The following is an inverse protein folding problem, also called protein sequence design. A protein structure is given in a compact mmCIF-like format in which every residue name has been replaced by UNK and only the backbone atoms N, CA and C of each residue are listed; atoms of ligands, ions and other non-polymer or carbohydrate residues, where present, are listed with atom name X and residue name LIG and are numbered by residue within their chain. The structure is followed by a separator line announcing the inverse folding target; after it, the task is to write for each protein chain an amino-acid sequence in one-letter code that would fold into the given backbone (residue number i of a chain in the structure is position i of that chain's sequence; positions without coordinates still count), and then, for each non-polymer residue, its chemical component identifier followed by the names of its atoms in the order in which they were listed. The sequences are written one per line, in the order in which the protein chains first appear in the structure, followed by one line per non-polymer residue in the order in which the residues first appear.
data_IF_945658318127
#
_entry.id   IF_945658318127
#
_cell.length_a   1.000
_cell.length_b   1.000
_cell.length_c   1.000
_cell.angle_alpha   90.00
_cell.angle_beta   90.00
_cell.angle_gamma   90.00
#
_symmetry.space_group_name_H-M   'P 1'
#
loop_
_entity.id
_entity.type
_entity.pdbx_description
1 polymer ?
#
# COMPACT_ATOMS: atom_id res chain seq x y z
N UNK A 1 17.60 1.13 27.90
CA UNK A 1 16.70 1.99 29.52
C UNK A 1 15.57 1.21 29.80
N UNK A 2 15.00 0.93 30.96
CA UNK A 2 13.95 0.64 31.43
C UNK A 2 13.42 1.69 31.82
N UNK A 3 12.44 2.52 31.13
CA UNK A 3 12.13 4.21 31.47
C UNK A 3 10.34 3.62 32.23
N UNK A 4 10.34 3.94 33.40
CA UNK A 4 9.54 3.63 34.37
C UNK A 4 7.87 4.80 33.45
N UNK A 5 6.85 4.19 34.36
CA UNK A 5 5.28 5.45 33.60
C UNK A 5 5.88 6.62 34.00
N UNK A 6 5.64 7.62 33.09
CA UNK A 6 5.61 9.30 32.83
C UNK A 6 3.91 9.59 32.86
N UNK A 7 3.45 10.72 33.12
CA UNK A 7 2.53 11.52 33.33
C UNK A 7 2.51 12.36 31.58
N UNK A 8 1.77 12.24 31.10
CA UNK A 8 2.08 13.42 29.69
C UNK A 8 1.62 14.60 29.99
N UNK A 9 1.67 15.50 29.55
CA UNK A 9 0.66 17.07 30.02
C UNK A 9 0.56 17.73 28.36
N UNK A 10 -0.55 18.07 27.97
CA UNK A 10 -1.20 19.12 26.77
C UNK A 10 -1.50 20.27 27.51
N UNK A 11 0.04 21.23 26.99
CA UNK A 11 -0.72 22.58 27.36
C UNK A 11 -2.28 23.26 26.91
N UNK A 12 -2.99 23.68 27.33
CA UNK A 12 -4.37 24.35 26.85
C UNK A 12 -4.33 25.97 27.29
N UNK A 13 -5.38 26.39 26.61
CA UNK A 13 -5.10 28.17 26.76
C UNK A 13 -6.38 28.29 28.59
N UNK A 14 -6.26 29.04 29.29
CA UNK A 14 -7.14 29.23 30.15
C UNK A 14 -6.38 30.09 31.27
N UNK A 15 -7.08 30.09 32.19
CA UNK A 15 -6.01 30.47 34.01
C UNK A 15 -5.82 29.62 34.62
N UNK A 16 -5.08 29.68 35.05
CA UNK A 16 -4.06 29.17 35.93
C UNK A 16 -4.85 27.99 36.68
N UNK A 17 -4.84 27.05 36.82
CA UNK A 17 -5.45 25.84 37.70
C UNK A 17 -4.39 24.88 38.05
N UNK A 18 -4.86 24.38 39.02
CA UNK A 18 -3.87 23.36 40.17
C UNK A 18 -4.35 21.62 40.02
N UNK A 19 -5.42 21.84 40.03
CA UNK A 19 -6.86 20.42 40.01
C UNK A 19 -6.85 19.84 38.42
N UNK A 20 -6.26 18.95 38.25
CA UNK A 20 -6.83 18.09 36.89
C UNK A 20 -7.33 16.86 37.15
N UNK A 21 -8.21 16.49 36.00
CA UNK A 21 -8.65 14.95 36.23
C UNK A 21 -7.44 14.09 35.44
N UNK A 22 -6.86 13.05 35.64
CA UNK A 22 -6.04 12.53 34.81
C UNK A 22 -7.31 11.55 33.83
N UNK A 23 -6.62 11.58 32.69
CA UNK A 23 -7.38 10.83 31.50
C UNK A 23 -6.52 9.77 31.66
N UNK A 24 -7.23 8.55 31.19
CA UNK A 24 -6.82 6.77 30.94
C UNK A 24 -6.27 6.77 29.50
N UNK A 25 -6.76 7.85 29.02
CA UNK A 25 -6.38 7.66 27.54
C UNK A 25 -5.51 9.06 27.04
N UNK A 26 -5.25 9.41 25.73
CA UNK A 26 -4.56 10.88 25.64
C UNK A 26 -5.62 11.46 25.26
N UNK A 27 -5.51 12.78 25.43
CA UNK A 27 -6.73 13.84 25.13
C UNK A 27 -6.77 13.53 23.64
N UNK A 28 -7.46 13.67 22.26
CA UNK A 28 -8.01 14.14 21.26
C UNK A 28 -7.36 15.50 21.42
N UNK A 29 -6.69 15.44 19.93
CA UNK A 29 -6.05 16.67 20.03
C UNK A 29 -7.18 17.57 19.21
N UNK A 30 -7.20 19.04 19.78
CA UNK A 30 -7.57 19.86 19.24
C UNK A 30 -7.09 20.51 17.69
N UNK A 31 -7.03 19.82 16.36
CA UNK A 31 -6.08 20.95 15.27
C UNK A 31 -6.64 22.34 15.70
N UNK A 32 -5.96 22.97 16.27
CA UNK A 32 -6.54 24.61 15.63
C UNK A 32 -4.81 24.90 14.68
N UNK A 33 -4.50 24.22 13.81
CA UNK A 33 -3.28 24.19 13.31
C UNK A 33 -3.83 24.41 11.60
N UNK A 34 -4.76 24.04 11.06
CA UNK A 34 -4.83 24.21 9.84
C UNK A 34 -5.05 22.97 8.98
N UNK A 35 -4.55 21.80 10.07
CA UNK A 35 -4.02 20.10 9.38
C UNK A 35 -5.38 19.85 8.94
N UNK A 36 -5.65 18.83 8.34
CA UNK A 36 -6.84 18.47 7.32
C UNK A 36 -7.06 17.02 8.26
N UNK A 37 -8.16 16.57 8.93
CA UNK A 37 -8.24 15.23 10.20
C UNK A 37 -9.33 14.70 8.52
N UNK A 38 -9.38 13.33 7.85
CA UNK A 38 -9.85 12.66 7.50
C UNK A 38 -10.36 11.39 7.75
N UNK A 39 -11.57 10.54 8.04
CA UNK A 39 -11.61 9.56 8.76
C UNK A 39 -11.65 8.24 7.22
N UNK A 40 -10.57 7.13 7.01
CA UNK A 40 -11.07 6.15 6.45
C UNK A 40 -11.77 4.98 7.19
N UNK A 41 -12.32 4.44 6.28
CA UNK A 41 -12.95 3.31 6.68
C UNK A 41 -12.58 1.53 6.06
N UNK A 42 -12.66 1.05 6.82
CA UNK A 42 -11.44 -0.57 6.38
C UNK A 42 -12.28 -1.65 6.91
N UNK A 43 -12.26 -3.36 6.42
CA UNK A 43 -12.61 -4.19 7.49
C UNK A 43 -11.91 -4.48 8.62
N UNK A 44 -10.84 -3.87 8.46
CA UNK A 44 -9.46 -4.00 9.55
C UNK A 44 -8.15 -3.26 9.53
N UNK A 45 -7.35 -2.82 10.38
CA UNK A 45 -6.51 -2.15 10.68
C UNK A 45 -5.31 -3.10 9.42
N UNK A 46 -5.10 -3.71 9.16
CA UNK A 46 -4.25 -4.52 8.52
C UNK A 46 -2.95 -4.11 9.05
N UNK A 47 -1.71 -3.50 8.34
CA UNK A 47 -0.26 -3.56 9.17
C UNK A 47 -0.33 -2.01 9.58
N UNK A 48 -1.33 -1.19 9.68
CA UNK A 48 -1.66 0.05 9.87
C UNK A 48 -1.52 0.72 11.50
N UNK A 49 -0.30 1.55 12.34
CA UNK A 49 -0.23 2.10 12.91
C UNK A 49 -0.46 3.43 13.67
N UNK A 50 -0.64 3.94 14.48
CA UNK A 50 -0.09 4.99 14.82
C UNK A 50 0.87 5.84 14.65
N UNK A 51 0.74 7.09 13.55
CA UNK A 51 2.17 7.64 13.03
C UNK A 51 2.63 6.94 11.91
N UNK A 52 1.74 5.79 11.16
CA UNK A 52 1.97 5.01 9.69
C UNK A 52 1.45 6.56 8.75
N UNK A 53 2.66 6.19 7.74
CA UNK A 53 2.97 7.80 6.51
C UNK A 53 1.52 7.61 5.65
N UNK A 54 1.22 9.09 5.28
CA UNK A 54 0.13 8.51 4.20
C UNK A 54 1.54 9.66 3.37
N UNK A 55 1.37 8.86 1.80
CA UNK A 55 1.60 9.68 1.09
C UNK A 55 1.11 9.94 -0.22
N UNK A 56 1.34 11.05 -1.08
CA UNK A 56 0.85 11.32 -2.50
C UNK A 56 2.01 10.89 -3.40
N UNK A 57 1.51 10.71 -4.23
CA UNK A 57 2.74 10.08 -4.90
C UNK A 57 4.35 9.84 -4.93
N UNK A 58 4.43 9.25 -3.94
CA UNK A 58 5.58 8.82 -3.52
C UNK A 58 5.73 9.70 -2.32
N UNK A 59 5.29 11.01 -1.86
CA UNK A 59 5.72 12.26 -1.17
C UNK A 59 4.85 11.54 0.40
N UNK A 60 5.22 11.55 1.31
CA UNK A 60 4.76 11.99 2.37
C UNK A 60 4.50 13.02 2.83
N UNK A 61 3.07 13.33 3.04
CA UNK A 61 1.85 14.19 3.29
C UNK A 61 1.19 14.19 4.17
N UNK A 62 1.42 13.49 5.38
CA UNK A 62 0.55 13.09 6.41
C UNK A 62 0.94 11.67 7.17
N UNK A 63 0.11 11.70 8.23
CA UNK A 63 0.36 10.52 9.12
C UNK A 63 -1.60 10.15 9.61
N UNK A 64 -1.30 8.54 9.81
CA UNK A 64 -2.26 8.11 11.27
C UNK A 64 -1.78 8.83 12.27
N UNK A 65 -3.26 9.16 13.03
CA UNK A 65 -3.32 9.72 14.00
C UNK A 65 -3.73 8.30 14.80
N UNK A 66 -4.62 8.05 14.90
CA UNK A 66 -5.57 7.47 16.03
C UNK A 66 -6.27 6.17 15.00
N UNK A 67 -6.99 5.10 15.64
CA UNK A 67 -7.76 4.34 15.02
C UNK A 67 -8.54 3.39 15.91
N UNK A 68 -10.00 2.97 15.56
CA UNK A 68 -11.09 2.47 16.79
C UNK A 68 -11.40 1.85 15.81
N UNK A 69 -12.34 0.69 16.79
CA UNK A 69 -13.19 -0.47 16.14
C UNK A 69 -14.70 0.38 16.24
N UNK A 70 -15.13 0.12 15.03
CA UNK A 70 -16.49 0.87 14.48
C UNK A 70 -17.38 0.42 15.75
N UNK A 71 -18.47 1.13 16.02
CA UNK A 71 -19.57 1.07 17.43
C UNK A 71 -20.29 -0.65 16.96
N UNK A 72 -20.46 -0.54 15.95
CA UNK A 72 -21.22 -1.76 15.35
C UNK A 72 -20.19 -3.11 15.35
N UNK A 73 -18.82 -2.58 16.10
CA UNK A 73 -18.22 -4.19 15.84
C UNK A 73 -17.60 -4.26 14.31
N UNK A 74 -18.17 -3.90 13.57
CA UNK A 74 -17.82 -4.30 12.19
C UNK A 74 -16.66 -3.26 11.61
N UNK A 75 -15.97 -4.23 10.98
CA UNK A 75 -14.46 -2.70 11.05
C UNK A 75 -13.60 -1.75 11.78
N UNK A 76 -12.85 -0.88 10.80
CA UNK A 76 -12.27 0.08 11.83
C UNK A 76 -12.66 1.32 11.24
N UNK A 77 -12.04 2.56 12.14
CA UNK A 77 -11.88 3.30 11.42
C UNK A 77 -10.71 3.92 12.15
N UNK A 78 -10.24 5.08 10.75
CA UNK A 78 -8.33 5.26 11.18
C UNK A 78 -8.71 7.13 10.33
N UNK A 79 -8.32 7.65 11.77
CA UNK A 79 -8.43 8.98 11.99
C UNK A 79 -6.77 9.09 10.95
N UNK A 80 -6.57 10.25 10.08
CA UNK A 80 -5.83 10.55 9.26
C UNK A 80 -5.75 11.94 9.40
N UNK A 81 -4.38 12.46 9.72
CA UNK A 81 -4.09 13.98 9.58
C UNK A 81 -2.82 14.36 8.69
N UNK A 82 -3.33 15.18 7.42
CA UNK A 82 -3.13 15.72 6.10
C UNK A 82 -2.37 16.92 6.86
N UNK A 83 -1.34 16.84 6.49
CA UNK A 83 -0.60 18.46 6.63
C UNK A 83 -1.33 19.87 6.30
N UNK A 84 -1.38 20.92 6.59
CA UNK A 84 -1.49 22.11 6.19
C UNK A 84 -1.37 22.69 5.01
N UNK A 85 -0.27 22.35 4.50
CA UNK A 85 0.46 22.52 3.28
C UNK A 85 0.07 21.52 2.13
N UNK A 86 -0.86 20.18 2.11
CA UNK A 86 -1.08 19.31 1.44
C UNK A 86 -2.40 18.83 1.62
N UNK A 87 -3.14 20.17 2.46
CA UNK A 87 -4.51 19.98 2.46
C UNK A 87 -5.67 19.44 0.98
N UNK A 88 -4.99 20.66 0.09
CA UNK A 88 -5.78 19.94 -1.20
C UNK A 88 -5.33 19.88 -2.05
N UNK A 89 -4.28 18.77 -1.97
CA UNK A 89 -4.12 17.31 -2.25
C UNK A 89 -5.37 16.64 -2.13
N UNK A 90 -5.85 16.21 -1.24
CA UNK A 90 -7.00 15.52 -0.84
C UNK A 90 -8.42 16.22 -1.45
N UNK A 91 -9.30 15.44 -2.02
CA UNK A 91 -10.52 15.94 -2.99
C UNK A 91 -11.69 14.70 -2.37
N UNK A 92 -12.23 15.35 -2.68
CA UNK A 92 -13.87 14.80 -2.48
C UNK A 92 -13.87 13.30 -3.07
N UNK A 93 -13.24 12.96 -4.39
CA UNK A 93 -13.10 12.10 -5.17
C UNK A 93 -12.24 10.90 -4.35
N UNK A 94 -10.92 11.20 -4.19
CA UNK A 94 -9.71 11.11 -3.42
C UNK A 94 -10.15 9.29 -3.39
N UNK A 95 -9.03 8.24 -3.63
CA UNK A 95 -9.01 7.44 -3.04
C UNK A 95 -7.64 6.72 -2.25
N UNK A 96 -7.65 5.68 -1.22
CA UNK A 96 -6.27 5.48 -0.39
C UNK A 96 -6.63 3.94 -0.35
N UNK A 97 -5.38 3.55 -0.68
CA UNK A 97 -5.19 1.97 -0.47
C UNK A 97 -3.70 1.86 0.38
N UNK A 98 -3.84 0.74 1.25
CA UNK A 98 -2.42 0.26 1.71
C UNK A 98 -1.63 -0.20 1.16
N UNK A 99 -0.63 0.18 1.25
CA UNK A 99 0.77 0.23 0.92
C UNK A 99 1.76 -0.82 2.30
N UNK A 100 0.90 -2.52 1.87
CA UNK A 100 1.89 -3.03 3.02
C UNK A 100 2.86 -3.60 2.17
N UNK A 101 4.16 -3.53 3.06
CA UNK A 101 5.49 -3.78 2.94
C UNK A 101 5.23 -5.57 3.19
N UNK A 102 4.49 -6.12 2.60
CA UNK A 102 5.37 -7.74 2.58
C UNK A 102 3.90 -8.39 3.52
N UNK A 103 2.82 -8.74 2.97
CA UNK A 103 1.94 -9.73 3.92
C UNK A 103 2.85 -11.22 3.96
N UNK A 104 3.56 -11.78 4.79
CA UNK A 104 4.04 -13.03 5.13
C UNK A 104 3.00 -13.36 6.08
N UNK A 105 2.02 -13.99 5.44
CA UNK A 105 1.07 -14.74 6.05
C UNK A 105 1.34 -16.12 6.20
N UNK A 106 2.80 -16.19 6.83
CA UNK A 106 3.24 -17.51 6.80
C UNK A 106 3.34 -18.38 8.26
N UNK A 107 2.18 -19.48 8.03
CA UNK A 107 1.51 -20.14 9.26
C UNK A 107 3.00 -21.22 9.30
N UNK A 108 3.81 -20.23 10.33
CA UNK A 108 5.66 -21.25 11.02
C UNK A 108 5.03 -22.44 11.49
N UNK A 109 4.55 -23.48 11.44
CA UNK A 109 4.05 -24.39 12.09
C UNK A 109 5.73 -24.86 12.34
N UNK A 110 6.37 -24.14 13.46
CA UNK A 110 7.84 -25.52 13.98
C UNK A 110 8.91 -24.09 13.97
N UNK A 111 8.77 -22.88 14.76
CA UNK A 111 10.01 -22.10 14.65
C UNK A 111 9.61 -21.04 16.10
N UNK A 112 9.84 -21.41 17.51
CA UNK A 112 9.64 -20.90 18.86
C UNK A 112 10.98 -19.50 18.74
N UNK A 113 10.88 -18.86 17.59
CA UNK A 113 12.07 -17.49 17.36
C UNK A 113 11.31 -16.42 17.89
N UNK A 114 11.44 -15.71 18.79
CA UNK A 114 11.18 -14.46 19.47
C UNK A 114 10.67 -13.56 18.84
N UNK A 115 9.61 -13.08 18.23
CA UNK A 115 8.74 -12.17 17.34
C UNK A 115 8.68 -10.98 17.84
N UNK A 116 9.48 -10.43 18.48
CA UNK A 116 9.79 -9.06 19.41
C UNK A 116 10.62 -8.11 18.42
N UNK A 117 11.42 -8.51 17.08
CA UNK A 117 12.39 -8.03 16.49
C UNK A 117 11.58 -7.83 14.88
N UNK A 118 10.89 -8.52 14.58
CA UNK A 118 9.95 -8.76 13.29
C UNK A 118 9.09 -7.97 13.30
N UNK A 119 8.18 -7.64 14.29
CA UNK A 119 6.94 -6.44 14.43
C UNK A 119 7.25 -4.84 14.03
N UNK A 120 8.59 -4.94 14.13
CA UNK A 120 8.72 -2.88 13.48
C UNK A 120 9.30 -2.82 12.17
N UNK A 121 9.47 -4.18 11.94
CA UNK A 121 10.24 -3.73 10.32
C UNK A 121 9.17 -4.04 9.10
N UNK A 122 7.63 -3.41 9.71
CA UNK A 122 7.00 -2.63 8.60
C UNK A 122 5.69 -2.18 9.08
N UNK A 123 6.47 -0.58 9.14
CA UNK A 123 5.41 0.23 9.28
C UNK A 123 4.29 0.31 8.21
N UNK A 124 3.21 -0.23 8.05
CA UNK A 124 2.24 0.24 6.84
C UNK A 124 2.30 1.17 6.13
N UNK A 125 1.81 1.74 5.07
CA UNK A 125 1.67 3.06 5.03
C UNK A 125 0.28 3.60 4.21
N UNK A 126 -0.26 4.07 3.58
CA UNK A 126 -1.50 4.36 3.23
C UNK A 126 -0.80 5.51 1.69
N UNK A 127 -1.31 5.32 0.22
CA UNK A 127 -1.05 6.02 -0.64
C UNK A 127 -2.65 6.63 -0.46
N UNK A 128 -2.70 7.81 -1.71
CA UNK A 128 -3.79 7.71 -2.16
C UNK A 128 -3.19 8.43 -3.39
N UNK A 129 -4.51 8.63 -4.56
CA UNK A 129 -5.09 9.38 -5.53
C UNK A 129 -6.14 10.66 -5.83
N UNK A 130 -6.25 11.76 -6.36
CA UNK A 130 -6.83 12.83 -6.18
C UNK A 130 -7.39 13.08 -8.03
N UNK A 131 -8.67 12.69 -8.08
CA UNK A 131 -9.01 13.61 -9.56
C UNK A 131 -9.11 14.64 -9.68
N UNK A 132 -8.27 15.14 -10.85
CA UNK A 132 -8.08 16.76 -10.77
C UNK A 132 -8.98 18.02 -11.11
N UNK A 133 -10.33 17.14 -11.60
CA UNK A 133 -11.62 17.86 -11.46
C UNK A 133 -12.85 17.75 -10.15
N UNK A 134 -12.26 17.41 -9.04
CA UNK A 134 -12.74 16.97 -8.01
C UNK A 134 -12.90 17.80 -6.48
N UNK A 135 -13.95 18.43 -6.00
CA UNK A 135 -13.80 19.55 -5.15
C UNK A 135 -12.78 18.91 -4.37
N UNK A 136 -12.08 19.52 -3.16
CA UNK A 136 -11.12 19.57 -2.21
C UNK A 136 -12.24 19.10 -1.18
N UNK A 137 -11.96 18.42 -0.44
CA UNK A 137 -12.07 17.62 1.07
C UNK A 137 -12.40 18.36 2.05
N UNK A 138 -12.93 18.48 2.64
CA UNK A 138 -13.46 19.04 4.01
C UNK A 138 -13.30 18.29 5.19
N UNK A 139 -12.86 19.20 6.50
CA UNK A 139 -12.13 17.89 7.41
C UNK A 139 -13.36 17.14 8.06
N UNK A 140 -12.96 16.44 8.42
CA UNK A 140 -13.76 15.27 8.65
C UNK A 140 -14.61 14.30 8.03
N UNK A 141 -13.99 14.77 6.32
CA UNK A 141 -14.69 13.78 5.15
C UNK A 141 -14.32 12.78 5.54
N UNK A 142 -14.99 11.65 4.91
CA UNK A 142 -15.04 10.19 5.27
C UNK A 142 -15.01 9.21 3.61
N UNK A 143 -13.86 8.56 3.46
CA UNK A 143 -13.31 7.55 2.63
C UNK A 143 -12.97 6.44 2.97
N UNK A 144 -12.88 5.49 1.88
CA UNK A 144 -12.63 3.84 1.79
C UNK A 144 -11.57 3.76 2.08
N UNK A 145 -10.35 2.98 2.76
CA UNK A 145 -9.43 2.64 2.32
C UNK A 145 -9.30 1.20 1.90
N UNK A 146 -8.70 1.20 0.54
CA UNK A 146 -8.60 -0.03 -0.12
C UNK A 146 -8.11 -1.31 0.43
N UNK A 147 -7.77 -2.58 0.39
CA UNK A 147 -6.46 -3.37 0.26
C UNK A 147 -5.07 -3.28 0.16
N UNK A 148 -5.34 -2.39 -1.09
CA UNK A 148 -4.06 -1.86 -2.36
C UNK A 148 -4.90 -1.69 -3.47
N UNK A 149 -3.38 -0.53 -4.54
CA UNK A 149 -3.90 -0.17 -5.61
C UNK A 149 -4.55 -0.82 -6.70
N UNK A 150 -4.95 -2.31 -6.40
CA UNK A 150 -5.51 -3.14 -7.69
C UNK A 150 -7.31 -2.50 -6.91
N UNK A 151 -6.91 -2.89 -5.85
CA UNK A 151 -8.80 -2.82 -5.55
C UNK A 151 -9.45 -1.17 -5.54
N UNK A 152 -8.37 -0.44 -5.21
CA UNK A 152 -8.95 0.73 -5.18
C UNK A 152 -9.38 1.73 -6.53
N UNK A 153 -9.41 0.78 -7.66
CA UNK A 153 -9.87 0.99 -8.62
C UNK A 153 -9.10 2.15 -9.43
N UNK A 154 -8.07 2.45 -9.25
CA UNK A 154 -7.09 3.99 -9.71
C UNK A 154 -6.10 3.27 -10.47
N UNK A 155 -5.65 2.37 -10.57
CA UNK A 155 -4.38 1.49 -11.29
C UNK A 155 -5.20 1.74 -12.71
N UNK A 156 -4.40 1.49 -13.72
CA UNK A 156 -4.25 0.97 -15.29
C UNK A 156 -4.60 -0.33 -15.43
N UNK A 157 -5.68 -0.82 -15.80
CA UNK A 157 -5.59 -2.21 -16.19
C UNK A 157 -5.48 -2.45 -17.72
N UNK A 158 -4.14 -3.49 -17.60
CA UNK A 158 -3.50 -4.01 -18.96
C UNK A 158 -3.84 -5.02 -19.27
N UNK A 159 -3.89 -5.87 -20.50
CA UNK A 159 -4.11 -7.66 -20.64
C UNK A 159 -2.74 -7.79 -20.91
N UNK A 160 -2.59 -9.64 -20.37
CA UNK A 160 -0.89 -9.98 -20.32
C UNK A 160 -1.17 -11.31 -21.74
N UNK A 161 -0.70 -11.67 -22.59
CA UNK A 161 -0.72 -12.72 -22.90
C UNK A 161 0.56 -13.14 -22.04
N UNK A 162 -0.05 -14.88 -22.00
CA UNK A 162 0.84 -15.44 -20.74
C UNK A 162 1.87 -16.43 -21.51
N UNK A 163 3.07 -16.68 -21.03
CA UNK A 163 3.43 -18.24 -21.43
C UNK A 163 2.41 -19.43 -21.45
N UNK A 164 2.37 -19.04 -20.00
CA UNK A 164 1.93 -20.32 -18.90
C UNK A 164 1.41 -19.38 -17.55
N UNK A 165 0.54 -20.40 -16.91
CA UNK A 165 -0.32 -19.74 -15.68
C UNK A 165 0.49 -20.35 -14.23
N UNK A 166 1.33 -20.91 -14.71
CA UNK A 166 2.32 -22.50 -13.83
C UNK A 166 2.94 -20.73 -12.91
N UNK A 167 2.61 -21.16 -11.57
CA UNK A 167 3.47 -19.90 -10.21
C UNK A 167 2.88 -18.99 -10.36
N UNK A 168 2.08 -18.56 -10.70
CA UNK A 168 1.32 -17.28 -11.39
C UNK A 168 -0.06 -17.43 -10.65
N UNK A 169 -0.11 -16.67 -9.49
CA UNK A 169 -1.59 -16.03 -8.52
C UNK A 169 -2.06 -14.84 -8.61
N UNK A 170 -3.10 -14.92 -8.84
CA UNK A 170 -4.65 -13.50 -9.03
C UNK A 170 -4.20 -12.80 -7.33
N UNK A 171 -4.04 -11.66 -7.50
CA UNK A 171 -3.91 -10.80 -6.28
C UNK A 171 -3.20 -10.46 -5.76
N UNK A 172 -1.66 -11.72 -6.22
CA UNK A 172 -0.39 -12.11 -5.56
C UNK A 172 0.74 -11.71 -6.38
N UNK A 173 1.09 -12.08 -7.54
CA UNK A 173 2.04 -12.05 -8.56
C UNK A 173 2.19 -10.68 -8.95
N UNK A 174 3.45 -9.94 -8.54
CA UNK A 174 3.41 -8.67 -8.76
C UNK A 174 4.37 -8.13 -9.77
N UNK A 175 3.96 -7.29 -10.18
CA UNK A 175 4.85 -6.62 -11.52
C UNK A 175 5.65 -5.26 -10.63
N UNK A 176 7.07 -5.76 -10.97
CA UNK A 176 8.42 -4.76 -10.31
C UNK A 176 8.89 -4.07 -11.22
N UNK A 177 8.97 -2.83 -11.39
CA UNK A 177 10.53 -1.97 -12.14
C UNK A 177 11.11 -1.35 -11.00
N UNK A 178 12.73 -1.66 -11.22
CA UNK A 178 13.72 -1.01 -10.69
C UNK A 178 13.88 -1.36 -9.09
N UNK A 179 13.33 -2.75 -8.97
CA UNK A 179 13.13 -3.52 -7.54
C UNK A 179 11.85 -3.31 -6.89
N UNK A 180 10.91 -1.98 -7.21
CA UNK A 180 9.32 -1.49 -6.43
C UNK A 180 8.22 -1.79 -7.25
N UNK A 181 7.28 -2.44 -6.65
CA UNK A 181 6.20 -3.02 -6.98
C UNK A 181 5.54 -2.25 -7.49
N UNK A 182 5.16 -2.08 -8.82
CA UNK A 182 4.27 -1.12 -9.55
C UNK A 182 3.32 -1.79 -10.26
N UNK A 183 2.49 -2.77 -9.95
CA UNK A 183 1.67 -3.42 -10.54
C UNK A 183 1.28 -4.74 -9.89
N UNK A 184 0.02 -5.41 -9.92
CA UNK A 184 -0.24 -6.74 -9.63
C UNK A 184 -0.93 -7.70 -10.83
N UNK A 185 -0.93 -8.68 -10.83
CA UNK A 185 -2.24 -9.46 -11.53
C UNK A 185 -3.06 -10.02 -10.80
N UNK A 186 -4.24 -9.60 -11.72
CA UNK A 186 -5.42 -9.51 -10.80
C UNK A 186 -6.53 -10.15 -11.43
N UNK A 187 -6.47 -10.84 -12.42
CA UNK A 187 -7.27 -12.02 -13.06
C UNK A 187 -6.41 -12.90 -13.97
N UNK A 188 -6.73 -14.10 -13.78
CA UNK A 188 -5.82 -15.38 -14.59
C UNK A 188 -7.00 -16.13 -15.27
N UNK A 189 -6.90 -16.00 -16.80
CA UNK A 189 -7.73 -16.80 -17.41
C UNK A 189 -7.36 -17.89 -18.22
N UNK A 190 -7.62 -19.60 -18.65
CA UNK A 190 -7.39 -20.67 -19.47
C UNK A 190 -8.45 -20.55 -20.38
N UNK A 191 -8.14 -19.98 -21.55
CA UNK A 191 -8.57 -20.07 -22.68
C UNK A 191 -8.33 -21.25 -23.37
N UNK A 192 -9.65 -21.50 -24.60
CA UNK A 192 -9.45 -22.54 -25.24
C UNK A 192 -8.24 -22.58 -26.31
N UNK A 193 -7.73 -23.43 -26.53
CA UNK A 193 -6.42 -23.99 -27.38
C UNK A 193 -5.68 -23.69 -26.31
N UNK A 194 -5.37 -24.17 -24.74
CA UNK A 194 -4.58 -23.62 -24.00
C UNK A 194 -3.99 -22.64 -23.12
N UNK A 195 -4.34 -21.29 -24.28
CA UNK A 195 -3.53 -19.80 -24.26
C UNK A 195 -4.00 -19.44 -22.62
N UNK A 196 -2.66 -18.60 -22.37
CA UNK A 196 -3.21 -18.56 -20.94
C UNK A 196 -3.38 -16.57 -21.43
N UNK A 197 -4.19 -15.90 -20.68
CA UNK A 197 -4.39 -14.37 -20.34
C UNK A 197 -4.46 -14.13 -19.11
N UNK A 198 -3.87 -13.28 -18.83
CA UNK A 198 -4.47 -12.22 -17.62
C UNK A 198 -4.41 -10.41 -17.48
N UNK A 199 -5.25 -10.22 -16.54
CA UNK A 199 -5.46 -8.92 -16.54
C UNK A 199 -4.18 -8.40 -15.35
N UNK A 200 -3.83 -7.37 -15.22
CA UNK A 200 -2.78 -6.37 -14.37
C UNK A 200 -3.41 -4.85 -14.27
N UNK A 201 -3.60 -4.86 -12.89
CA UNK A 201 -3.53 -3.72 -12.46
C UNK A 201 -2.22 -2.87 -12.36
N UNK A 202 -1.87 -1.62 -12.84
CA UNK A 202 -0.67 -1.03 -12.70
C UNK A 202 -0.67 0.58 -12.08
N UNK A 203 0.10 0.77 -11.45
CA UNK A 203 -0.12 1.95 -10.88
C UNK A 203 0.09 3.57 -11.91
N UNK A 204 -0.78 4.33 -11.68
CA UNK A 204 -0.68 5.18 -12.63
C UNK A 204 0.73 6.20 -13.22
N UNK A 205 1.67 5.86 -12.18
CA UNK A 205 3.06 6.58 -12.20
C UNK A 205 3.99 6.21 -13.02
N UNK A 206 3.79 5.25 -13.36
CA UNK A 206 4.65 4.22 -14.34
C UNK A 206 3.64 3.76 -15.93
N UNK A 207 2.32 4.35 -16.14
CA UNK A 207 1.47 4.14 -17.66
C UNK A 207 2.68 4.82 -18.32
N UNK A 208 2.98 5.72 -18.18
CA UNK A 208 4.10 6.88 -19.54
C UNK A 208 5.19 5.43 -20.09
N UNK A 209 5.70 4.55 -19.19
CA UNK A 209 6.55 3.77 -19.26
C UNK A 209 5.97 2.56 -20.52
N UNK A 210 4.41 2.23 -20.65
CA UNK A 210 3.58 1.37 -21.02
C UNK A 210 3.28 2.01 -22.28
N UNK A 211 4.70 1.45 -23.26
CA UNK A 211 4.98 1.68 -24.71
C UNK A 211 4.73 0.19 -26.10
N UNK A 212 4.65 0.90 -27.34
CA UNK A 212 4.84 -0.76 -27.95
C UNK A 212 6.05 -1.45 -27.79
N UNK A 213 7.31 -0.84 -27.36
CA UNK A 213 8.60 -1.44 -27.80
C UNK A 213 9.13 -2.15 -25.82
N UNK A 214 7.73 -1.73 -24.83
CA UNK A 214 7.78 -1.86 -23.41
C UNK A 214 7.80 -3.68 -23.28
N UNK A 215 8.85 -4.30 -22.65
CA UNK A 215 8.43 -5.57 -22.31
C UNK A 215 8.04 -6.15 -20.80
N UNK A 216 7.88 -7.14 -20.47
CA UNK A 216 6.84 -7.92 -19.57
C UNK A 216 8.05 -8.89 -19.82
N UNK A 217 9.10 -9.29 -18.37
CA UNK A 217 9.39 -10.35 -18.70
C UNK A 217 8.84 -10.97 -17.01
N UNK A 218 8.70 -12.52 -17.02
CA UNK A 218 8.90 -13.30 -16.43
C UNK A 218 9.68 -14.11 -15.79
N UNK A 219 10.36 -13.20 -14.72
CA UNK A 219 11.26 -13.93 -13.77
C UNK A 219 10.96 -14.68 -12.96
N UNK A 220 12.24 -15.88 -12.67
CA UNK A 220 11.61 -16.68 -11.51
C UNK A 220 12.88 -16.11 -10.43
N UNK A 221 12.77 -15.96 -8.68
CA UNK A 221 13.31 -16.11 -8.00
C UNK A 221 15.04 -16.95 -8.44
N UNK A 222 16.30 -16.52 -8.28
CA UNK A 222 16.78 -16.98 -8.08
C UNK A 222 17.80 -17.86 -7.01
N UNK A 223 17.26 -19.01 -6.95
CA UNK A 223 17.70 -20.24 -6.09
C UNK A 223 19.41 -20.35 -5.84
N UNK A 224 19.90 -19.51 -4.59
CA UNK A 224 20.88 -19.58 -4.41
C UNK A 224 21.33 -20.18 -3.00
N UNK A 225 22.22 -21.49 -2.76
CA UNK A 225 22.34 -22.05 -1.63
C UNK A 225 23.28 -21.50 -0.49
N UNK A 226 24.22 -20.84 -1.29
CA UNK A 226 25.20 -19.66 -1.04
C UNK A 226 24.71 -18.67 0.34
N UNK A 227 23.95 -17.99 -0.39
CA UNK A 227 23.31 -16.79 -0.14
C UNK A 227 22.43 -17.03 1.38
N UNK A 228 22.33 -15.93 2.27
CA UNK A 228 21.99 -16.20 3.79
C UNK A 228 20.34 -15.61 3.59
N UNK A 229 20.25 -15.55 2.54
CA UNK A 229 18.42 -14.70 1.75
C UNK A 229 17.83 -15.69 2.05
N UNK A 230 17.46 -16.59 2.52
CA UNK A 230 16.17 -17.39 3.02
C UNK A 230 14.97 -17.03 2.12
N UNK A 231 14.80 -15.47 2.50
CA UNK A 231 13.59 -14.65 2.11
C UNK A 231 13.46 -14.75 0.92
N UNK A 232 14.56 -14.94 -0.17
CA UNK A 232 14.51 -14.69 -1.51
C UNK A 232 13.52 -16.19 -2.38
N UNK A 233 13.63 -17.21 -1.16
CA UNK A 233 12.47 -18.47 -1.28
C UNK A 233 11.52 -18.47 -0.56
N UNK A 234 11.33 -16.82 -0.67
CA UNK A 234 9.34 -16.91 -0.44
C UNK A 234 8.64 -16.09 -0.88
N UNK A 235 9.69 -15.22 -2.15
CA UNK A 235 8.87 -14.69 -3.14
C UNK A 235 9.09 -15.84 -4.29
N UNK A 236 7.57 -15.63 -4.79
CA UNK A 236 7.44 -16.31 -5.92
C UNK A 236 7.83 -15.58 -6.94
N UNK A 237 6.98 -16.07 -8.73
CA UNK A 237 6.99 -15.49 -9.81
C UNK A 237 6.98 -13.99 -9.66
N UNK A 238 7.75 -13.28 -10.53
CA UNK A 238 7.70 -12.03 -10.21
C UNK A 238 7.61 -11.22 -12.07
N UNK A 239 7.05 -10.21 -12.48
CA UNK A 239 6.54 -9.83 -14.03
C UNK A 239 7.75 -8.78 -13.42
N UNK A 240 8.81 -8.50 -14.63
CA UNK A 240 9.43 -7.39 -14.80
C UNK A 240 9.06 -6.19 -15.69
N UNK A 241 9.17 -5.03 -15.01
CA UNK A 241 8.71 -4.12 -16.18
C UNK A 241 9.84 -3.28 -16.88
N UNK A 242 10.42 -3.86 -18.20
CA UNK A 242 11.53 -3.12 -19.09
C UNK A 242 11.12 -2.08 -20.32
N UNK A 243 10.90 -0.95 -19.72
CA UNK A 243 10.23 0.48 -21.14
C UNK A 243 11.41 -0.01 -22.11
N UNK A 244 10.30 0.75 -23.12
CA UNK A 244 10.58 0.92 -24.50
C UNK A 244 10.01 2.10 -25.04
N UNK A 245 10.27 2.45 -25.92
CA UNK A 245 9.97 3.58 -27.08
C UNK A 245 8.75 3.01 -28.02
N UNK A 246 8.13 4.19 -28.33
CA UNK A 246 6.89 3.82 -29.56
C UNK A 246 5.66 4.48 -28.77
N UNK A 247 4.67 3.79 -29.58
CA UNK A 247 2.87 4.62 -28.73
C UNK A 247 2.57 3.92 -27.70
N UNK A 248 2.23 4.67 -26.94
CA UNK A 248 0.97 4.25 -25.53
C UNK A 248 0.54 2.87 -26.06
N UNK A 249 0.48 1.33 -25.01
CA UNK A 249 0.07 0.42 -25.32
C UNK A 249 -0.74 0.07 -23.89
N UNK A 250 -1.47 -1.21 -24.01
CA UNK A 250 -2.37 -1.61 -23.00
C UNK A 250 -2.10 -2.84 -23.01
N UNK A 251 -1.92 -3.65 -23.96
CA UNK A 251 -1.82 -5.30 -24.03
C UNK A 251 -0.20 -5.36 -24.61
N UNK A 252 0.12 -6.75 -23.67
CA UNK A 252 1.75 -6.67 -23.67
C UNK A 252 1.71 -8.57 -23.92
N UNK A 253 2.30 -9.09 -24.92
CA UNK A 253 3.01 -10.41 -24.32
C UNK A 253 4.05 -10.62 -23.50
N UNK A 254 3.90 -11.47 -22.53
CA UNK A 254 5.12 -11.67 -21.35
C UNK A 254 5.97 -12.74 -21.89
N UNK A 255 6.81 -12.18 -22.03
CA UNK A 255 8.42 -13.25 -22.13
C UNK A 255 8.67 -13.47 -20.96
N UNK A 256 9.43 -15.09 -20.83
CA UNK A 256 10.02 -15.50 -19.75
C UNK A 256 11.50 -14.68 -20.11
N UNK A 257 12.01 -14.33 -18.64
CA UNK A 257 12.93 -13.60 -18.56
C UNK A 257 14.47 -14.47 -19.07
N UNK A 258 14.64 -15.64 -19.01
CA UNK A 258 16.10 -16.48 -19.56
C UNK A 258 16.17 -16.59 -20.89
N UNK A 259 15.45 -15.96 -21.48
CA UNK A 259 15.74 -15.62 -23.46
C UNK A 259 15.96 -14.04 -23.57
N UNK A 260 16.01 -13.23 -22.28
CA UNK A 260 16.52 -11.91 -22.92
C UNK A 260 17.67 -11.63 -22.92
N UNK A 261 18.29 -12.41 -23.13
CA UNK A 261 19.93 -12.39 -23.33
C UNK A 261 20.43 -12.74 -24.31
N UNK A 262 20.21 -13.00 -25.33
CA UNK A 262 20.40 -13.57 -26.60
C UNK A 262 19.74 -11.84 -27.58
#
# INVERSE_FOLDING_TARGET
LVGGNYIGMMPGKGKEQDHFVALDTQPKYRLDNGDLMIHLQAPDLGSLNSGSLVYFRKIPVGKVYDYAINPNKQGVVIDVLIERRFTDLVKKGSRFWNVSGVDANVSISGAKVKLESLAALVNGAIAFDSPEESKPAEAEDTFGLYEDLAHSQRGVIIKLELPSGAGLTADSTPLMYQGLEVGQLTKLDLNPGGKVTGEMTVDPSVVTLLRENTRIELRNPKLSLSDANLSALLTGKTFELVPGDGEPRKEFVVVPGEKALL
#
